data_IF_141610836692
#
_entry.id   IF_141610836692
#
_cell.length_a   1.000
_cell.length_b   1.000
_cell.length_c   1.000
_cell.angle_alpha   90.00
_cell.angle_beta   90.00
_cell.angle_gamma   90.00
#
_symmetry.space_group_name_H-M   'P 1'
#
loop_
_entity.id
_entity.type
_entity.pdbx_description
1 polymer ?
#
# COMPACT_ATOMS: atom_id res chain seq x y z
N UNK A 1 -6.88 -38.81 28.14
CA UNK A 1 -6.29 -38.03 27.55
C UNK A 1 -5.84 -37.26 25.98
N UNK A 2 -7.04 -36.47 25.52
CA UNK A 2 -6.90 -36.01 23.89
C UNK A 2 -5.93 -34.97 24.04
N UNK A 3 -4.67 -35.21 23.46
CA UNK A 3 -3.71 -34.24 23.07
C UNK A 3 -4.27 -33.86 21.60
N UNK A 4 -5.08 -32.98 21.65
CA UNK A 4 -5.10 -32.05 20.36
C UNK A 4 -4.50 -31.11 20.41
N UNK A 5 -3.66 -30.15 19.25
CA UNK A 5 -2.83 -29.56 19.33
C UNK A 5 -3.36 -28.00 19.33
N UNK A 6 -3.09 -27.48 20.56
CA UNK A 6 -3.51 -26.13 20.50
C UNK A 6 -3.03 -25.53 19.11
N UNK A 7 -3.84 -24.79 18.29
CA UNK A 7 -3.40 -23.68 17.43
C UNK A 7 -3.88 -22.41 17.78
N UNK A 8 -2.36 -21.76 18.34
CA UNK A 8 -2.58 -20.70 19.02
C UNK A 8 -2.21 -19.36 17.66
N UNK A 9 -3.38 -18.91 16.99
CA UNK A 9 -3.44 -18.23 16.15
C UNK A 9 -3.43 -16.34 16.49
N UNK A 10 -2.03 -16.15 16.74
CA UNK A 10 -1.94 -14.91 17.15
C UNK A 10 -2.15 -14.11 15.68
N UNK A 11 -3.34 -12.90 15.75
CA UNK A 11 -3.89 -12.24 14.82
C UNK A 11 -3.24 -11.18 15.35
N UNK A 12 -2.08 -10.54 14.82
CA UNK A 12 -1.09 -9.20 14.91
C UNK A 12 -1.53 -8.47 13.76
N UNK A 13 -2.57 -7.25 13.61
CA UNK A 13 -2.36 -6.15 12.41
C UNK A 13 -0.95 -5.70 12.69
N UNK A 14 -0.33 -6.17 11.89
CA UNK A 14 0.39 -4.77 11.95
C UNK A 14 0.58 -3.54 10.15
N UNK A 15 0.76 -2.55 11.25
CA UNK A 15 0.77 -1.25 10.10
C UNK A 15 2.05 -1.85 9.06
N UNK A 16 1.65 -2.59 7.46
CA UNK A 16 2.73 -2.43 6.60
C UNK A 16 2.53 -1.11 6.08
N UNK A 17 3.49 -0.80 5.18
CA UNK A 17 3.90 0.17 4.04
C UNK A 17 3.12 -0.65 3.01
N UNK A 18 2.34 -0.34 2.15
CA UNK A 18 1.76 -0.54 1.24
C UNK A 18 2.64 0.04 -0.31
N UNK A 19 2.66 -0.89 -1.46
CA UNK A 19 3.05 0.07 -2.63
C UNK A 19 2.29 0.86 -2.70
N UNK A 20 0.81 0.80 -2.91
CA UNK A 20 -0.26 1.88 -2.48
C UNK A 20 -0.18 3.33 -1.63
N UNK A 21 0.02 2.80 -0.50
CA UNK A 21 0.43 3.61 0.41
C UNK A 21 1.23 4.79 0.19
N UNK A 22 2.60 4.08 -0.06
CA UNK A 22 4.11 4.74 -0.65
C UNK A 22 3.38 5.85 -1.59
N UNK A 23 2.98 5.06 -2.90
CA UNK A 23 2.65 5.45 -3.97
C UNK A 23 1.82 6.94 -3.97
N UNK A 24 0.69 7.10 -3.21
CA UNK A 24 -0.26 8.02 -2.22
C UNK A 24 0.38 9.08 -1.86
N UNK A 25 1.38 8.76 -0.63
CA UNK A 25 2.04 9.40 -0.24
C UNK A 25 2.77 10.36 -0.88
N UNK A 26 3.85 9.72 -2.24
CA UNK A 26 4.50 10.69 -3.33
C UNK A 26 3.79 11.35 -3.96
N UNK A 27 2.41 11.54 -4.43
CA UNK A 27 1.69 11.88 -5.24
C UNK A 27 1.11 13.36 -4.37
N UNK A 28 1.10 13.15 -3.14
CA UNK A 28 0.68 13.74 -2.27
C UNK A 28 1.65 15.26 -1.97
N UNK A 29 3.11 14.56 -2.24
CA UNK A 29 3.91 15.88 -2.09
C UNK A 29 4.58 16.41 -3.57
N UNK A 30 3.62 16.11 -4.52
CA UNK A 30 4.15 16.81 -5.42
C UNK A 30 3.24 17.84 -6.23
N UNK A 31 3.42 19.40 -6.64
CA UNK A 31 2.98 20.28 -6.98
C UNK A 31 1.98 19.91 -8.24
N UNK A 32 1.13 21.07 -8.25
CA UNK A 32 -0.29 20.78 -9.13
C UNK A 32 0.30 20.35 -10.60
N UNK A 33 1.28 20.69 -10.62
CA UNK A 33 1.75 20.99 -12.39
C UNK A 33 2.59 19.56 -12.63
N UNK A 34 3.65 19.46 -11.95
CA UNK A 34 4.05 17.89 -11.57
C UNK A 34 2.93 16.97 -11.80
N UNK A 35 1.80 17.27 -10.89
CA UNK A 35 0.96 15.85 -10.66
C UNK A 35 -0.14 16.16 -12.21
N UNK A 36 -0.63 16.88 -12.94
CA UNK A 36 -0.44 16.96 -14.27
C UNK A 36 0.16 16.36 -15.21
N UNK A 37 1.69 16.37 -15.11
CA UNK A 37 2.54 16.01 -15.53
C UNK A 37 2.08 14.39 -15.73
N UNK A 38 2.49 13.97 -14.56
CA UNK A 38 2.21 12.54 -13.74
C UNK A 38 1.66 11.46 -14.53
N UNK A 39 -0.30 12.10 -14.59
CA UNK A 39 -1.29 11.76 -15.14
C UNK A 39 -1.30 11.69 -16.37
N UNK A 40 -0.69 12.54 -17.35
CA UNK A 40 -0.24 13.17 -18.54
C UNK A 40 0.49 11.24 -19.11
N UNK A 41 1.75 11.67 -18.78
CA UNK A 41 2.64 10.12 -18.85
C UNK A 41 1.83 9.03 -18.28
N UNK A 42 0.84 8.99 -17.17
CA UNK A 42 0.56 7.68 -17.13
C UNK A 42 -0.86 7.06 -18.16
N UNK A 43 -1.19 8.17 -18.47
CA UNK A 43 -2.05 8.11 -19.73
C UNK A 43 -1.41 7.68 -20.97
N UNK A 44 -0.59 7.77 -21.47
CA UNK A 44 0.02 7.71 -22.55
C UNK A 44 0.28 6.28 -22.56
N UNK A 45 0.82 5.63 -21.22
CA UNK A 45 1.24 4.04 -21.17
C UNK A 45 0.06 2.81 -21.09
N UNK A 46 -0.84 3.76 -20.87
CA UNK A 46 -2.67 2.70 -20.88
C UNK A 46 -2.99 2.38 -22.17
#
# INVERSE_FOLDING_TARGET
MSLAPRLDLRQSQSLVMTPQLQQAIKLLALSNLEIETFIAEEIEKN
#
